data_IF_142366571706
#
_entry.id   IF_142366571706
#
_cell.length_a   1.000
_cell.length_b   1.000
_cell.length_c   1.000
_cell.angle_alpha   90.00
_cell.angle_beta   90.00
_cell.angle_gamma   90.00
#
_symmetry.space_group_name_H-M   'P 1'
#
loop_
_entity.id
_entity.type
_entity.pdbx_description
1 polymer ?
#
# COMPACT_ATOMS: atom_id res chain seq x y z
N UNK A 1 12.72 -28.92 -30.88
CA UNK A 1 12.10 -27.92 -30.99
C UNK A 1 13.01 -26.42 -31.16
N UNK A 2 13.09 -25.71 -31.92
CA UNK A 2 14.25 -24.84 -32.04
C UNK A 2 13.24 -23.64 -32.27
N UNK A 3 12.84 -23.10 -31.01
CA UNK A 3 11.37 -22.40 -30.80
C UNK A 3 12.14 -20.78 -31.49
N UNK A 4 11.54 -20.22 -32.41
CA UNK A 4 12.19 -18.77 -32.54
C UNK A 4 11.99 -17.78 -31.46
N UNK A 5 13.41 -17.60 -31.43
CA UNK A 5 13.98 -16.85 -30.42
C UNK A 5 13.30 -15.03 -30.36
N UNK A 6 13.16 -14.97 -31.01
CA UNK A 6 12.14 -13.18 -31.38
C UNK A 6 10.87 -12.99 -30.62
N UNK A 7 10.11 -14.41 -30.95
CA UNK A 7 9.04 -14.43 -29.63
C UNK A 7 9.48 -14.77 -28.27
N UNK A 8 10.22 -15.14 -27.92
CA UNK A 8 10.71 -14.94 -26.36
C UNK A 8 10.78 -13.68 -26.09
N UNK A 9 11.30 -13.50 -26.33
CA UNK A 9 12.00 -11.69 -26.72
C UNK A 9 10.79 -10.79 -25.94
N UNK A 10 9.50 -11.08 -27.09
CA UNK A 10 8.29 -10.32 -26.93
C UNK A 10 7.32 -11.02 -26.02
N UNK A 11 7.38 -11.97 -25.93
CA UNK A 11 6.34 -12.88 -24.90
C UNK A 11 7.03 -13.06 -23.47
N UNK A 12 7.80 -12.79 -23.08
CA UNK A 12 8.65 -12.80 -21.52
C UNK A 12 7.94 -11.84 -20.55
N UNK A 13 8.00 -10.35 -21.13
CA UNK A 13 7.57 -8.98 -20.79
C UNK A 13 6.28 -9.16 -20.39
N UNK A 14 5.06 -10.02 -21.18
CA UNK A 14 4.00 -9.84 -21.63
C UNK A 14 3.23 -10.80 -20.36
N UNK A 15 4.22 -11.88 -20.71
CA UNK A 15 3.34 -13.62 -20.01
C UNK A 15 4.07 -13.03 -18.49
N UNK A 16 5.19 -12.33 -18.14
CA UNK A 16 5.53 -12.22 -16.78
C UNK A 16 4.93 -11.30 -15.76
N UNK A 17 4.28 -10.15 -16.77
CA UNK A 17 3.40 -8.97 -16.16
C UNK A 17 1.98 -9.38 -15.76
N UNK A 18 1.20 -10.50 -17.23
CA UNK A 18 0.06 -11.00 -16.93
C UNK A 18 0.13 -11.56 -15.73
N UNK A 19 1.00 -12.90 -15.54
CA UNK A 19 1.10 -13.76 -14.02
C UNK A 19 1.41 -12.37 -13.01
N UNK A 20 1.98 -11.43 -12.77
CA UNK A 20 1.77 -10.39 -11.70
C UNK A 20 1.12 -9.92 -11.31
N UNK A 21 0.02 -9.44 -12.74
CA UNK A 21 -1.18 -8.86 -12.60
C UNK A 21 -1.80 -9.84 -12.04
N UNK A 22 -2.27 -11.15 -12.74
CA UNK A 22 -3.06 -12.27 -11.83
C UNK A 22 -3.36 -12.22 -10.90
N UNK A 23 -1.69 -12.17 -10.11
CA UNK A 23 -1.27 -12.63 -8.46
C UNK A 23 -1.51 -11.43 -8.00
N UNK A 24 -1.91 -9.72 -8.63
CA UNK A 24 -2.15 -8.67 -7.71
C UNK A 24 -3.34 -8.44 -7.47
N UNK A 25 -4.42 -9.27 -8.19
CA UNK A 25 -5.57 -9.38 -8.05
C UNK A 25 -6.20 -8.86 -6.24
N UNK A 26 -7.41 -8.25 -6.55
CA UNK A 26 -8.44 -8.01 -5.35
C UNK A 26 -8.81 -9.19 -4.85
N UNK A 27 -8.67 -10.60 -5.28
CA UNK A 27 -9.48 -11.48 -5.10
C UNK A 27 -8.79 -11.68 -3.79
N UNK A 28 -9.75 -12.79 -3.30
CA UNK A 28 -9.29 -13.37 -1.81
C UNK A 28 -7.95 -14.24 -1.40
N UNK A 29 -7.50 -14.14 -2.66
CA UNK A 29 -6.41 -15.04 -3.00
C UNK A 29 -5.15 -14.27 -3.26
N UNK A 30 -5.37 -13.41 -3.63
CA UNK A 30 -4.48 -11.73 -3.81
C UNK A 30 -3.47 -11.87 -3.04
N UNK A 31 -2.16 -11.86 -3.38
CA UNK A 31 -0.89 -12.09 -3.03
C UNK A 31 -0.20 -10.93 -3.84
N UNK A 32 0.02 -9.76 -3.64
CA UNK A 32 0.62 -8.45 -4.69
C UNK A 32 2.15 -8.66 -4.32
N UNK A 33 2.37 -8.97 -3.18
CA UNK A 33 4.45 -9.36 -2.33
C UNK A 33 5.32 -9.61 -3.48
N UNK A 34 6.63 -9.19 -3.51
CA UNK A 34 7.87 -9.32 -4.21
C UNK A 34 7.52 -8.95 -5.97
N UNK A 35 6.67 -7.79 -6.50
CA UNK A 35 6.62 -7.57 -7.94
C UNK A 35 8.13 -6.98 -8.12
N UNK A 36 8.57 -7.44 -9.11
CA UNK A 36 9.91 -6.83 -10.02
C UNK A 36 10.41 -5.64 -9.59
N UNK A 37 9.10 -5.17 -10.67
CA UNK A 37 9.09 -3.75 -10.31
C UNK A 37 9.46 -2.27 -9.19
N UNK A 38 8.69 -2.90 -8.16
CA UNK A 38 9.56 -2.34 -6.68
C UNK A 38 10.54 -2.49 -6.29
N UNK A 39 11.28 -3.12 -6.81
CA UNK A 39 13.27 -3.29 -6.92
C UNK A 39 13.70 -2.25 -7.52
N UNK A 40 12.84 -1.56 -8.15
CA UNK A 40 13.59 -0.13 -8.98
C UNK A 40 13.21 1.19 -8.17
N UNK A 41 13.23 1.22 -7.04
CA UNK A 41 12.10 2.68 -6.17
C UNK A 41 13.04 3.37 -5.75
N UNK A 42 14.08 3.38 -5.84
CA UNK A 42 15.02 3.97 -5.36
C UNK A 42 15.83 4.93 -6.68
N UNK A 43 15.74 4.20 -8.03
CA UNK A 43 15.89 4.70 -9.13
C UNK A 43 14.84 5.81 -9.94
N UNK A 44 15.00 6.49 -9.87
CA UNK A 44 13.69 7.96 -9.89
C UNK A 44 13.09 8.04 -11.11
N UNK A 45 14.47 7.86 -12.13
CA UNK A 45 14.45 7.92 -13.58
C UNK A 45 13.68 6.81 -14.36
N UNK A 46 13.68 5.47 -13.50
CA UNK A 46 12.93 4.82 -13.90
C UNK A 46 11.71 4.57 -13.48
N UNK A 47 11.32 4.70 -12.36
CA UNK A 47 9.85 4.79 -11.66
C UNK A 47 8.48 5.30 -12.58
N UNK A 48 9.00 6.69 -13.03
CA UNK A 48 8.68 8.00 -12.89
C UNK A 48 7.18 7.52 -14.53
N UNK A 49 7.43 6.60 -15.30
CA UNK A 49 6.42 6.33 -16.22
C UNK A 49 5.44 5.08 -15.75
N UNK A 50 5.53 4.85 -14.54
CA UNK A 50 4.76 3.90 -13.92
C UNK A 50 3.47 4.57 -13.69
N UNK A 51 3.39 6.38 -13.94
CA UNK A 51 2.43 6.95 -13.73
C UNK A 51 0.98 6.79 -14.98
N UNK A 52 1.74 6.24 -15.91
CA UNK A 52 1.07 5.60 -17.30
C UNK A 52 1.02 4.23 -16.98
N UNK A 53 1.73 3.25 -16.82
CA UNK A 53 1.41 1.85 -17.11
C UNK A 53 1.68 1.19 -15.51
N UNK A 54 1.65 1.61 -14.48
CA UNK A 54 1.41 1.48 -13.04
C UNK A 54 2.83 0.90 -12.76
N UNK A 55 3.35 0.04 -11.99
CA UNK A 55 4.12 -0.90 -11.72
C UNK A 55 4.59 -2.04 -12.37
N UNK A 56 3.47 -2.45 -12.97
CA UNK A 56 3.85 -3.58 -13.79
C UNK A 56 4.56 -2.87 -15.21
N UNK A 57 4.71 -1.99 -15.88
CA UNK A 57 5.35 -1.73 -16.71
C UNK A 57 7.06 -1.40 -16.44
N UNK A 58 7.12 -1.48 -14.96
CA UNK A 58 8.46 -1.49 -14.97
C UNK A 58 9.15 -3.02 -14.64
N UNK A 59 8.33 -3.66 -14.43
CA UNK A 59 8.78 -5.53 -14.28
C UNK A 59 8.50 -5.65 -15.50
N UNK A 60 8.00 -4.99 -16.59
CA UNK A 60 7.78 -5.27 -18.28
C UNK A 60 9.53 -5.04 -18.74
N UNK A 61 9.56 -3.48 -17.81
CA UNK A 61 11.14 -3.36 -18.84
C UNK A 61 12.15 -3.85 -18.47
N UNK A 62 12.20 -4.58 -16.63
CA UNK A 62 13.55 -5.50 -16.05
C UNK A 62 13.22 -6.73 -17.05
N UNK A 63 12.37 -7.15 -17.36
CA UNK A 63 11.86 -8.43 -18.12
C UNK A 63 12.75 -8.97 -19.38
N UNK A 64 12.30 -7.26 -20.07
CA UNK A 64 12.53 -7.07 -21.34
C UNK A 64 14.28 -6.64 -21.24
N UNK A 65 14.67 -6.11 -20.68
CA UNK A 65 16.43 -5.81 -20.42
C UNK A 65 16.93 -7.71 -20.16
N UNK A 66 16.61 -8.03 -19.18
CA UNK A 66 17.32 -9.22 -18.69
C UNK A 66 16.93 -10.22 -20.04
N UNK A 67 16.40 -10.27 -20.92
CA UNK A 67 15.93 -11.14 -21.93
C UNK A 67 17.11 -10.48 -23.20
N UNK A 68 16.86 -9.61 -23.37
CA UNK A 68 17.68 -8.89 -24.49
C UNK A 68 19.83 -9.21 -23.80
N UNK A 69 19.71 -8.92 -22.51
CA UNK A 69 21.18 -9.60 -22.09
C UNK A 69 21.30 -10.90 -21.59
N UNK A 70 19.96 -12.27 -21.59
CA UNK A 70 20.75 -13.28 -22.32
C UNK A 70 20.83 -13.90 -23.85
N UNK A 71 20.49 -12.84 -24.39
CA UNK A 71 20.38 -12.60 -26.21
C UNK A 71 22.11 -12.71 -26.13
N UNK A 72 22.86 -11.58 -25.76
CA UNK A 72 23.90 -10.93 -25.66
C UNK A 72 24.57 -11.90 -25.67
N UNK A 73 24.39 -12.03 -24.53
CA UNK A 73 25.67 -12.92 -23.74
C UNK A 73 25.55 -15.21 -23.81
N UNK A 74 24.23 -15.11 -24.76
CA UNK A 74 24.08 -16.76 -25.31
C UNK A 74 24.85 -17.10 -26.50
N UNK A 75 24.47 -15.66 -27.04
CA UNK A 75 25.32 -15.05 -28.73
C UNK A 75 26.99 -15.26 -28.28
N UNK A 76 27.42 -14.62 -27.37
CA UNK A 76 29.01 -14.70 -26.80
C UNK A 76 29.33 -15.64 -26.45
N UNK A 77 28.83 -16.27 -25.57
CA UNK A 77 28.78 -17.43 -24.74
C UNK A 77 29.33 -18.93 -25.81
N UNK A 78 28.51 -19.34 -26.85
CA UNK A 78 28.00 -20.46 -27.94
C UNK A 78 28.60 -20.32 -29.01
N UNK A 79 29.58 -18.68 -29.05
CA UNK A 79 30.05 -18.30 -30.55
C UNK A 79 29.21 -18.50 -31.64
N UNK A 80 28.56 -17.89 -31.53
CA UNK A 80 27.60 -17.80 -32.91
C UNK A 80 28.05 -17.10 -34.04
N UNK A 81 28.63 -18.43 -34.92
CA UNK A 81 28.91 -17.67 -36.73
C UNK A 81 27.54 -17.27 -37.73
N UNK A 82 26.45 -17.41 -37.51
CA UNK A 82 25.57 -17.14 -37.87
C UNK A 82 25.02 -15.36 -38.22
N UNK A 83 25.42 -15.34 -39.87
CA UNK A 83 24.68 -13.63 -39.85
C UNK A 83 23.72 -13.75 -39.70
N UNK A 84 22.52 -14.34 -39.45
CA UNK A 84 21.45 -13.97 -39.35
C UNK A 84 20.71 -14.23 -37.41
N UNK A 85 21.93 -14.59 -36.58
CA UNK A 85 21.64 -14.82 -35.62
C UNK A 85 22.68 -13.26 -34.92
N UNK A 86 23.59 -12.63 -35.49
CA UNK A 86 24.33 -11.49 -35.01
C UNK A 86 23.02 -10.17 -35.42
N UNK A 87 22.63 -10.24 -36.43
CA UNK A 87 21.43 -9.32 -36.72
C UNK A 87 20.26 -9.41 -35.84
N UNK A 88 19.71 -10.40 -35.60
CA UNK A 88 18.72 -10.66 -34.83
C UNK A 88 19.25 -9.88 -33.26
N UNK A 89 20.21 -10.66 -32.42
CA UNK A 89 21.28 -10.26 -31.41
C UNK A 89 20.83 -8.42 -31.49
N UNK A 90 21.76 -7.91 -32.52
CA UNK A 90 21.78 -6.12 -32.62
C UNK A 90 20.66 -5.87 -32.39
N UNK A 91 19.11 -6.21 -33.67
CA UNK A 91 18.15 -5.72 -33.09
C UNK A 91 18.07 -5.80 -32.18
N UNK A 92 17.64 -6.65 -31.37
CA UNK A 92 17.41 -6.64 -29.99
C UNK A 92 17.70 -5.78 -29.01
N UNK A 93 18.97 -5.71 -29.07
CA UNK A 93 19.66 -4.82 -28.28
C UNK A 93 19.75 -3.48 -28.62
N UNK A 94 19.69 -3.30 -29.95
CA UNK A 94 19.89 -2.04 -30.10
C UNK A 94 17.88 -0.96 -29.71
N UNK A 95 16.97 -2.25 -30.32
CA UNK A 95 15.63 -1.71 -29.68
C UNK A 95 15.72 -1.58 -28.23
N UNK A 96 16.08 -2.44 -27.40
CA UNK A 96 16.41 -2.75 -26.12
C UNK A 96 17.27 -1.27 -25.27
N UNK A 97 17.61 -0.45 -26.01
CA UNK A 97 19.16 -0.05 -25.47
C UNK A 97 18.02 1.34 -26.28
N UNK A 98 17.25 1.89 -27.39
CA UNK A 98 16.91 2.36 -27.25
C UNK A 98 15.44 2.85 -26.67
N UNK A 99 14.98 1.81 -26.21
CA UNK A 99 13.29 1.86 -25.22
C UNK A 99 13.85 1.84 -24.15
N UNK A 100 14.94 1.71 -23.53
CA UNK A 100 15.65 2.44 -22.03
C UNK A 100 16.22 3.28 -22.03
N UNK A 101 16.92 4.51 -23.33
CA UNK A 101 16.95 5.49 -23.26
C UNK A 101 15.62 6.52 -23.18
N UNK A 102 14.71 5.97 -24.25
CA UNK A 102 13.33 7.15 -24.15
C UNK A 102 12.49 6.84 -22.62
N UNK A 103 12.80 5.65 -21.95
CA UNK A 103 12.48 5.40 -20.47
C UNK A 103 12.98 6.27 -19.67
N UNK A 104 14.00 6.44 -19.92
CA UNK A 104 15.08 7.23 -19.07
C UNK A 104 14.77 8.57 -19.29
N UNK A 105 14.67 9.20 -20.73
CA UNK A 105 14.78 10.27 -21.00
C UNK A 105 13.29 10.81 -20.42
N UNK A 106 12.38 10.19 -20.53
CA UNK A 106 10.80 10.74 -20.02
C UNK A 106 10.82 11.09 -18.54
N UNK A 107 11.57 9.59 -18.06
CA UNK A 107 11.25 10.00 -16.49
C UNK A 107 12.32 11.17 -16.16
N UNK A 108 13.57 11.64 -16.68
CA UNK A 108 14.09 12.39 -16.38
C UNK A 108 13.14 13.74 -16.78
N UNK A 109 12.38 14.03 -17.53
CA UNK A 109 11.74 14.62 -17.99
C UNK A 109 10.37 15.31 -17.26
N UNK A 110 9.57 13.55 -16.83
CA UNK A 110 8.87 13.75 -15.34
C UNK A 110 9.08 14.46 -14.14
N UNK A 111 10.61 13.85 -13.95
CA UNK A 111 11.02 14.34 -12.60
C UNK A 111 10.78 15.64 -12.25
N UNK A 112 11.40 16.69 -13.07
CA UNK A 112 11.91 17.85 -13.25
C UNK A 112 10.29 18.38 -13.54
N UNK A 113 9.21 17.98 -13.83
CA UNK A 113 7.91 18.68 -14.11
C UNK A 113 7.46 18.60 -12.65
N UNK A 114 7.42 17.16 -12.22
CA UNK A 114 6.98 17.41 -10.44
C UNK A 114 7.85 17.68 -9.36
N UNK A 115 8.69 17.76 -9.70
CA UNK A 115 9.78 18.61 -8.78
C UNK A 115 8.99 20.49 -8.64
N UNK A 116 8.57 20.97 -9.84
CA UNK A 116 8.37 22.34 -9.74
C UNK A 116 6.76 21.94 -9.16
N UNK A 117 5.69 20.91 -9.48
CA UNK A 117 4.24 20.67 -8.80
C UNK A 117 4.59 20.66 -7.84
N UNK A 118 5.56 19.86 -6.78
CA UNK A 118 5.67 19.40 -5.46
C UNK A 118 6.27 21.52 -4.47
N UNK A 119 6.90 22.04 -5.60
CA UNK A 119 7.56 23.33 -4.82
C UNK A 119 5.72 24.49 -4.75
N UNK A 120 5.38 24.24 -5.84
CA UNK A 120 4.40 25.08 -6.02
C UNK A 120 2.98 24.84 -5.17
N UNK A 121 2.76 23.64 -4.39
CA UNK A 121 1.89 22.71 -4.04
C UNK A 121 2.14 23.36 -2.29
N UNK A 122 0.87 24.06 -1.74
CA UNK A 122 0.71 23.72 -0.38
C UNK A 122 0.98 22.79 0.27
N UNK A 123 1.91 22.69 1.74
CA UNK A 123 2.50 21.31 2.04
C UNK A 123 1.69 21.52 3.72
N UNK A 124 1.08 20.03 3.85
CA UNK A 124 0.38 20.25 5.08
C UNK A 124 1.42 19.54 6.05
N UNK A 125 1.09 19.58 7.16
CA UNK A 125 2.00 19.46 8.21
C UNK A 125 1.30 18.19 8.96
N UNK A 126 1.97 17.21 9.10
CA UNK A 126 1.53 15.97 10.11
C UNK A 126 2.04 15.57 10.67
N UNK A 127 1.73 15.47 12.30
CA UNK A 127 2.13 14.88 13.45
C UNK A 127 1.84 12.73 13.37
N UNK A 128 3.06 12.61 13.34
CA UNK A 128 2.86 10.77 13.70
C UNK A 128 3.06 10.50 14.76
N UNK A 129 2.33 9.82 15.77
CA UNK A 129 2.31 9.23 17.57
C UNK A 129 2.85 7.94 17.30
N UNK A 130 3.92 7.40 17.24
CA UNK A 130 4.25 5.98 17.27
C UNK A 130 4.56 5.41 18.74
N UNK A 131 3.34 4.68 19.00
CA UNK A 131 3.56 4.13 20.82
C UNK A 131 4.53 2.72 20.36
N UNK A 132 4.97 2.24 19.43
CA UNK A 132 6.05 0.77 19.71
C UNK A 132 5.61 -0.12 21.06
N UNK A 133 4.26 -0.12 21.01
CA UNK A 133 3.64 -1.03 21.66
C UNK A 133 4.19 -2.52 21.45
N UNK A 134 4.30 -3.02 22.07
CA UNK A 134 4.80 -4.88 22.42
C UNK A 134 3.13 -5.38 21.82
N UNK A 135 3.48 -6.66 21.13
CA UNK A 135 2.36 -7.45 20.30
C UNK A 135 1.37 -7.88 21.41
N UNK A 136 2.13 -8.60 22.63
CA UNK A 136 1.58 -9.30 23.37
C UNK A 136 0.94 -8.21 24.92
N UNK A 137 1.40 -7.18 24.63
CA UNK A 137 0.63 -6.10 25.73
C UNK A 137 -0.41 -5.05 25.09
N UNK A 138 -0.93 -5.03 23.64
CA UNK A 138 -1.59 -4.74 22.78
C UNK A 138 -3.17 -4.57 23.37
N UNK A 139 -3.48 -6.20 23.75
CA UNK A 139 -5.06 -6.83 24.06
C UNK A 139 -4.87 -6.56 25.61
N UNK A 140 -3.91 -6.21 26.05
CA UNK A 140 -3.84 -6.62 27.85
C UNK A 140 -4.17 -5.49 28.57
N UNK A 141 -5.65 -5.62 29.07
CA UNK A 141 -6.63 -4.40 30.08
C UNK A 141 -5.99 -3.79 30.91
N UNK A 142 -4.39 -4.73 31.27
CA UNK A 142 -3.97 -4.23 32.60
C UNK A 142 -2.97 -2.98 32.02
N UNK A 143 -2.78 -3.18 30.82
CA UNK A 143 -1.92 -1.86 29.74
C UNK A 143 -2.24 -0.88 29.08
N UNK A 144 -3.90 -0.69 29.18
CA UNK A 144 -4.97 -0.12 28.44
C UNK A 144 -4.53 1.19 29.06
N UNK A 145 -3.94 1.53 30.10
CA UNK A 145 -4.20 3.18 30.10
C UNK A 145 -2.84 3.32 30.73
N UNK A 146 -2.05 2.45 30.29
CA UNK A 146 -0.81 3.26 30.16
C UNK A 146 -0.46 3.57 28.71
N UNK A 147 -0.51 2.52 28.05
CA UNK A 147 -0.72 2.60 26.12
C UNK A 147 -1.68 4.31 26.39
N UNK A 148 -2.66 4.40 26.71
CA UNK A 148 -3.40 5.77 26.31
C UNK A 148 -2.56 6.94 26.71
N UNK A 149 -1.96 7.08 28.06
CA UNK A 149 -1.22 8.13 28.56
C UNK A 149 -0.69 8.12 27.77
N UNK A 150 0.56 7.12 27.38
CA UNK A 150 1.75 7.21 26.21
C UNK A 150 1.08 7.99 25.01
N UNK A 151 -0.03 7.84 24.49
CA UNK A 151 -0.48 8.21 23.36
C UNK A 151 -1.12 9.47 23.49
N UNK A 152 -1.87 9.89 24.87
CA UNK A 152 -2.12 11.24 24.82
C UNK A 152 -0.64 11.77 25.54
N UNK A 153 0.55 11.74 25.55
CA UNK A 153 1.61 12.30 25.81
C UNK A 153 2.77 12.44 24.44
N UNK A 154 1.97 11.58 23.45
CA UNK A 154 2.75 11.61 22.16
C UNK A 154 1.82 12.81 21.41
N UNK A 155 0.82 12.59 21.48
CA UNK A 155 -0.14 13.86 20.94
C UNK A 155 0.07 15.20 21.45
N UNK A 156 0.02 15.18 22.51
CA UNK A 156 0.22 16.78 23.43
C UNK A 156 1.50 17.40 22.82
N UNK A 157 2.39 16.21 22.55
CA UNK A 157 4.40 16.61 22.58
C UNK A 157 3.98 17.05 20.74
N UNK A 158 3.33 16.02 19.92
CA UNK A 158 3.22 16.72 18.68
C UNK A 158 2.73 17.67 18.50
N UNK A 159 1.22 18.22 19.58
CA UNK A 159 0.41 19.44 19.23
C UNK A 159 1.34 20.64 19.41
N UNK A 160 2.84 20.53 20.19
CA UNK A 160 3.32 21.89 19.97
C UNK A 160 3.83 22.01 18.58
N UNK A 161 3.91 21.44 17.79
CA UNK A 161 4.50 21.98 16.10
C UNK A 161 3.46 22.43 15.18
N UNK A 162 2.24 22.54 16.07
CA UNK A 162 0.99 22.78 15.64
C UNK A 162 0.65 22.40 14.18
N UNK A 163 0.57 21.22 14.20
CA UNK A 163 0.09 20.40 12.81
C UNK A 163 -1.26 20.25 12.49
N UNK A 164 -1.81 19.95 11.28
CA UNK A 164 -3.08 20.48 11.03
C UNK A 164 -3.68 18.51 11.52
N UNK A 165 -3.21 17.74 11.44
CA UNK A 165 -3.65 16.05 11.64
C UNK A 165 -2.56 15.65 12.41
N UNK A 166 -2.65 14.74 13.64
CA UNK A 166 -2.03 13.57 14.32
C UNK A 166 -2.31 12.47 13.83
N UNK A 167 -1.81 11.79 13.21
CA UNK A 167 -1.76 10.66 13.18
C UNK A 167 -1.21 8.87 14.13
N UNK A 168 -2.18 8.32 14.32
CA UNK A 168 -1.86 7.14 15.26
C UNK A 168 -1.80 5.83 14.52
N UNK A 169 -0.89 4.60 14.21
CA UNK A 169 -0.58 3.50 13.64
C UNK A 169 -2.18 2.51 13.96
N UNK A 170 -2.59 1.86 12.92
CA UNK A 170 -3.23 0.71 13.14
C UNK A 170 -3.42 -0.03 14.49
N UNK A 171 -4.68 -0.37 14.86
CA UNK A 171 -5.09 -1.05 16.09
C UNK A 171 -4.43 -0.09 17.70
N UNK A 172 -4.33 1.54 17.44
CA UNK A 172 -3.38 1.91 18.50
C UNK A 172 -4.19 2.09 19.55
N UNK A 173 -5.46 2.04 19.97
CA UNK A 173 -6.21 1.55 20.80
C UNK A 173 -6.68 0.50 21.49
N UNK A 174 -6.44 -0.19 22.99
CA UNK A 174 -6.53 -0.91 22.97
C UNK A 174 -8.38 -1.50 23.61
N UNK A 175 -9.13 -0.77 22.73
CA UNK A 175 -10.30 -0.86 22.71
C UNK A 175 -11.44 -0.81 21.84
N UNK A 176 -12.99 -0.80 21.80
CA UNK A 176 -13.24 -0.56 20.56
C UNK A 176 -14.19 0.45 20.76
N UNK A 177 -13.20 1.68 19.54
CA UNK A 177 -13.70 2.97 20.26
C UNK A 177 -15.16 3.08 19.33
N UNK A 178 -15.66 3.91 19.93
CA UNK A 178 -17.37 4.17 19.64
C UNK A 178 -18.44 3.37 20.48
N UNK A 179 -17.62 2.20 21.13
CA UNK A 179 -18.62 1.17 21.69
C UNK A 179 -18.22 1.37 23.15
N UNK A 180 -17.09 1.41 23.73
CA UNK A 180 -16.55 1.93 25.00
C UNK A 180 -16.26 3.28 25.58
N UNK A 181 -17.59 4.23 25.91
CA UNK A 181 -17.97 4.90 26.53
C UNK A 181 -16.47 6.01 27.14
N UNK A 182 -15.88 5.22 28.13
CA UNK A 182 -14.36 5.88 28.87
C UNK A 182 -13.52 5.99 28.05
N UNK A 183 -13.00 4.99 26.93
CA UNK A 183 -11.84 5.37 25.91
C UNK A 183 -12.69 5.92 24.74
N UNK A 184 -13.45 6.05 24.45
CA UNK A 184 -14.40 7.43 23.59
C UNK A 184 -13.86 8.61 23.82
N UNK A 185 -14.44 9.10 24.88
CA UNK A 185 -14.52 10.17 25.54
C UNK A 185 -13.26 10.73 26.08
N UNK A 186 -12.16 9.85 26.64
CA UNK A 186 -10.81 10.38 26.30
C UNK A 186 -9.86 10.71 25.19
N UNK A 187 -10.04 9.86 23.97
CA UNK A 187 -9.96 10.12 22.49
C UNK A 187 -9.87 11.36 22.32
N UNK A 188 -11.43 11.90 22.15
CA UNK A 188 -12.56 12.85 22.03
C UNK A 188 -11.93 13.81 22.67
N UNK A 189 -11.90 14.00 23.83
CA UNK A 189 -11.10 15.00 24.99
C UNK A 189 -9.49 15.25 24.60
N UNK A 190 -8.81 14.49 24.16
CA UNK A 190 -7.51 14.75 23.93
C UNK A 190 -7.54 15.17 22.56
N UNK A 191 -8.56 15.21 21.65
CA UNK A 191 -8.63 15.81 20.45
C UNK A 191 -9.00 17.31 20.73
N UNK A 192 -9.56 17.54 21.53
CA UNK A 192 -10.07 19.17 22.16
C UNK A 192 -9.22 19.77 22.69
N UNK A 193 -8.43 18.68 24.25
CA UNK A 193 -7.34 19.49 24.62
C UNK A 193 -6.02 20.18 23.48
N UNK A 194 -5.81 18.52 22.70
CA UNK A 194 -4.32 18.96 21.58
C UNK A 194 -4.99 20.48 20.49
N UNK A 195 -6.23 20.51 20.73
CA UNK A 195 -6.99 21.36 19.58
C UNK A 195 -6.17 20.84 18.04
N UNK A 196 -6.30 19.49 17.70
CA UNK A 196 -5.83 19.10 16.46
C UNK A 196 -6.95 18.35 16.40
N UNK A 197 -7.11 17.57 15.03
CA UNK A 197 -8.09 16.66 14.31
C UNK A 197 -6.93 15.50 14.56
N UNK A 198 -7.68 13.89 15.10
CA UNK A 198 -6.71 12.84 15.09
C UNK A 198 -7.52 11.90 14.45
N UNK A 199 -6.25 11.25 13.49
CA UNK A 199 -6.78 9.79 12.41
C UNK A 199 -6.23 8.60 13.15
N UNK A 200 -7.15 7.83 13.20
CA UNK A 200 -6.48 6.55 14.13
C UNK A 200 -6.64 5.23 13.89
N UNK A 201 -6.40 4.25 14.03
CA UNK A 201 -7.02 2.38 13.89
C UNK A 201 -7.30 2.55 15.34
N UNK A 202 -8.44 1.95 15.13
CA UNK A 202 -9.17 0.72 16.22
C UNK A 202 -10.28 0.27 15.89
N UNK A 203 -10.24 -1.16 16.59
CA UNK A 203 -11.03 -2.27 16.05
C UNK A 203 -12.68 -1.66 16.50
N UNK A 204 -13.35 -1.98 15.58
CA UNK A 204 -14.92 -1.87 15.67
C UNK A 204 -15.68 -2.99 15.48
N UNK A 205 -16.97 -2.85 16.19
CA UNK A 205 -17.67 -4.09 15.96
C UNK A 205 -19.47 -3.83 16.23
N UNK A 206 -19.69 -4.82 14.90
CA UNK A 206 -21.51 -4.18 14.37
C UNK A 206 -22.09 -5.73 14.64
N UNK A 207 -23.24 -5.38 14.44
CA UNK A 207 -24.23 -6.57 14.33
C UNK A 207 -25.10 -6.82 12.71
N UNK A 208 -24.75 -7.57 11.74
CA UNK A 208 -24.72 -7.53 9.94
C UNK A 208 -25.55 -9.11 10.03
N UNK A 209 -26.59 -8.75 9.81
CA UNK A 209 -27.52 -10.01 9.60
C UNK A 209 -28.06 -10.67 10.52
N UNK A 210 -27.50 -10.47 11.78
CA UNK A 210 -27.77 -10.75 13.29
C UNK A 210 -25.85 -11.61 13.65
N UNK A 211 -25.30 -11.62 12.64
CA UNK A 211 -23.88 -12.12 13.38
C UNK A 211 -22.96 -10.79 13.84
N UNK A 212 -22.81 -10.97 14.62
CA UNK A 212 -21.34 -10.01 14.98
C UNK A 212 -20.05 -9.96 14.33
N UNK A 213 -19.66 -9.07 13.54
CA UNK A 213 -18.42 -8.75 12.52
C UNK A 213 -17.43 -7.74 13.65
N UNK A 214 -16.56 -8.20 13.49
CA UNK A 214 -14.97 -7.13 13.89
C UNK A 214 -14.59 -6.27 12.75
N UNK A 215 -14.27 -5.02 12.51
CA UNK A 215 -13.63 -4.67 11.60
C UNK A 215 -12.34 -4.06 12.11
N UNK A 216 -11.57 -3.84 11.14
CA UNK A 216 -10.16 -3.09 11.22
C UNK A 216 -10.32 -1.71 10.61
N UNK A 217 -10.79 -0.58 11.64
CA UNK A 217 -11.42 0.41 11.47
C UNK A 217 -9.83 2.27 11.71
N UNK A 218 -9.97 2.72 10.81
CA UNK A 218 -9.41 4.40 10.78
C UNK A 218 -10.48 5.10 10.93
N UNK A 219 -10.39 5.53 12.02
CA UNK A 219 -11.37 6.84 12.17
C UNK A 219 -10.80 8.34 11.97
N UNK A 220 -11.54 9.24 11.64
CA UNK A 220 -10.57 10.66 11.38
C UNK A 220 -12.02 11.41 12.76
N UNK A 221 -11.17 11.85 13.71
CA UNK A 221 -12.33 12.86 14.53
C UNK A 221 -11.10 14.59 14.46
N UNK A 222 -12.61 15.48 14.70
CA UNK A 222 -12.20 16.60 14.90
C UNK A 222 -11.61 17.20 15.93
N UNK A 223 -10.80 18.14 15.61
CA UNK A 223 -10.30 18.99 16.72
C UNK A 223 -11.67 19.15 17.86
N UNK A 224 -12.62 19.16 17.53
CA UNK A 224 -14.27 19.36 18.65
C UNK A 224 -14.44 17.91 19.03
N UNK A 225 -13.69 17.32 19.04
CA UNK A 225 -13.69 15.73 19.84
C UNK A 225 -14.85 15.25 19.02
N UNK A 226 -15.56 15.80 17.62
CA UNK A 226 -16.15 14.50 16.78
C UNK A 226 -15.88 13.87 16.07
N UNK A 227 -16.69 12.44 15.82
CA UNK A 227 -16.13 11.64 14.47
C UNK A 227 -16.81 11.88 13.44
N UNK A 228 -15.78 12.44 12.54
CA UNK A 228 -16.24 12.99 10.67
C UNK A 228 -16.57 11.97 10.36
N UNK A 229 -15.87 11.01 9.90
CA UNK A 229 -15.69 9.69 8.73
C UNK A 229 -14.72 8.48 9.69
N UNK A 230 -15.02 7.37 8.98
CA UNK A 230 -14.41 6.49 9.14
C UNK A 230 -14.21 5.43 7.66
N UNK A 231 -13.13 4.58 7.76
CA UNK A 231 -12.47 3.75 6.56
C UNK A 231 -12.48 2.33 7.50
N UNK A 232 -13.07 1.70 6.78
CA UNK A 232 -12.98 0.22 7.19
C UNK A 232 -12.06 -0.33 6.15
N UNK A 233 -10.87 -0.92 6.83
CA UNK A 233 -10.23 -2.05 5.54
C UNK A 233 -10.80 -3.00 4.77
N UNK A 234 -10.80 -2.79 3.43
CA UNK A 234 -11.39 -3.70 2.29
C UNK A 234 -10.87 -4.84 1.99
N UNK A 235 -9.55 -4.73 2.11
CA UNK A 235 -8.74 -6.01 1.67
C UNK A 235 -7.69 -6.60 2.98
N UNK A 236 -8.35 -7.59 3.44
CA UNK A 236 -8.23 -8.47 4.59
C UNK A 236 -6.73 -9.51 4.39
N UNK A 237 -5.93 -9.66 5.25
CA UNK A 237 -5.14 -10.47 5.14
C UNK A 237 -5.17 -11.84 5.29
N UNK A 238 -4.67 -12.56 4.15
CA UNK A 238 -4.79 -14.06 4.43
C UNK A 238 -4.64 -15.01 5.89
N UNK A 239 -4.56 -15.47 6.52
CA UNK A 239 -4.72 -16.51 8.11
C UNK A 239 -4.73 -15.25 9.12
N UNK A 240 -3.97 -14.03 8.89
CA UNK A 240 -4.47 -13.30 9.98
C UNK A 240 -5.83 -12.31 10.27
N UNK A 241 -6.40 -12.38 9.23
CA UNK A 241 -7.48 -11.43 9.70
C UNK A 241 -8.82 -12.48 9.26
N UNK A 242 -9.26 -13.18 7.91
CA UNK A 242 -9.55 -14.50 7.66
C UNK A 242 -9.04 -15.84 7.27
N UNK A 243 -9.86 -16.82 7.47
CA UNK A 243 -9.10 -18.36 6.78
C UNK A 243 -9.85 -18.41 5.14
N UNK A 244 -9.32 -18.77 4.09
CA UNK A 244 -9.54 -18.83 2.86
C UNK A 244 -9.85 -20.37 2.75
N UNK A 245 -11.02 -20.35 2.11
CA UNK A 245 -11.14 -21.85 1.75
C UNK A 245 -11.64 -22.22 3.25
N UNK A 246 -12.82 -21.81 4.26
CA UNK A 246 -12.51 -22.22 5.51
C UNK A 246 -13.48 -23.79 5.66
N UNK A 247 -13.66 -24.04 4.82
CA UNK A 247 -14.56 -25.47 4.65
C UNK A 247 -13.63 -26.57 4.54
N UNK A 248 -12.50 -26.35 3.53
CA UNK A 248 -11.63 -27.21 3.38
C UNK A 248 -10.55 -26.74 4.70
N UNK A 249 -10.31 -25.71 5.00
CA UNK A 249 -8.75 -25.85 5.78
C UNK A 249 -9.22 -25.33 6.98
N UNK A 250 -10.21 -26.10 7.60
CA UNK A 250 -11.06 -26.04 8.95
C UNK A 250 -10.00 -26.01 10.19
N UNK A 251 -8.79 -26.99 9.81
CA UNK A 251 -7.60 -27.27 10.81
C UNK A 251 -6.42 -26.26 11.22
N UNK A 252 -6.34 -25.13 10.16
CA UNK A 252 -5.76 -23.93 10.59
C UNK A 252 -6.40 -23.12 11.22
N UNK A 253 -7.27 -23.28 11.33
CA UNK A 253 -8.00 -22.13 12.73
C UNK A 253 -7.35 -22.49 13.83
N UNK A 254 -7.06 -23.55 14.26
CA UNK A 254 -6.12 -23.80 15.73
C UNK A 254 -4.95 -23.40 15.64
N UNK A 255 -3.80 -23.16 14.91
CA UNK A 255 -2.66 -22.31 14.28
C UNK A 255 -2.56 -21.41 13.84
N UNK A 256 -3.13 -19.86 14.22
CA UNK A 256 -3.60 -18.33 14.47
C UNK A 256 -4.26 -18.27 15.42
N UNK A 257 -3.44 -17.28 16.15
CA UNK A 257 -4.14 -16.81 17.42
C UNK A 257 -4.96 -15.84 17.54
N UNK A 258 -5.08 -14.85 16.24
CA UNK A 258 -6.06 -13.73 15.84
C UNK A 258 -7.27 -14.02 14.32
N UNK A 259 -7.64 -15.52 14.72
CA UNK A 259 -9.06 -15.53 13.98
C UNK A 259 -10.04 -14.91 14.28
N UNK A 260 -10.72 -13.56 13.40
CA UNK A 260 -12.16 -13.34 13.74
C UNK A 260 -12.78 -12.99 12.41
N UNK A 261 -13.66 -13.42 12.64
CA UNK A 261 -15.09 -13.20 11.92
C UNK A 261 -14.74 -11.31 11.23
N UNK A 262 -13.68 -11.07 10.48
CA UNK A 262 -13.55 -9.71 10.13
C UNK A 262 -14.41 -9.32 9.00
N UNK A 263 -15.17 -8.07 8.87
CA UNK A 263 -16.04 -7.65 7.92
C UNK A 263 -15.05 -7.00 7.28
N UNK A 264 -15.74 -6.80 5.84
CA UNK A 264 -14.96 -6.15 4.74
C UNK A 264 -15.57 -4.81 4.63
N UNK A 265 -14.45 -4.02 4.30
CA UNK A 265 -15.13 -2.43 3.97
C UNK A 265 -15.32 -2.23 2.83
N UNK A 266 -16.38 -1.49 2.40
CA UNK A 266 -17.25 -1.99 1.23
C UNK A 266 -16.54 -0.62 0.38
N UNK A 267 -16.32 0.54 0.64
CA UNK A 267 -15.85 1.71 -0.13
C UNK A 267 -14.86 2.00 0.25
N UNK A 268 -13.17 2.58 -0.84
CA UNK A 268 -12.33 3.44 -0.45
C UNK A 268 -13.19 4.93 0.07
N UNK A 269 -12.62 5.51 1.18
CA UNK A 269 -13.06 6.98 1.79
C UNK A 269 -11.83 7.81 1.56
N UNK A 270 -12.39 8.83 1.31
CA UNK A 270 -11.56 10.26 0.89
C UNK A 270 -12.24 11.28 2.10
N UNK A 271 -11.01 10.88 3.46
CA UNK A 271 -10.85 12.26 4.13
C UNK A 271 -11.04 13.44 3.77
N UNK A 272 -11.99 14.39 4.40
CA UNK A 272 -11.63 15.74 4.51
C UNK A 272 -11.04 16.59 5.30
N UNK A 273 -9.99 17.11 5.69
CA UNK A 273 -9.29 17.98 6.63
C UNK A 273 -9.06 19.39 6.17
N UNK A 274 -10.25 19.69 6.35
CA UNK A 274 -10.16 21.76 5.98
C UNK A 274 -10.07 21.95 4.31
N UNK A 275 -10.84 21.20 3.68
CA UNK A 275 -10.10 20.93 2.10
C UNK A 275 -9.16 20.33 1.54
N UNK A 276 -8.12 19.93 2.73
CA UNK A 276 -6.91 18.55 2.45
C UNK A 276 -7.71 17.48 2.36
N UNK A 277 -7.64 16.74 1.17
CA UNK A 277 -8.17 15.35 0.76
C UNK A 277 -7.16 14.29 1.01
N UNK A 278 -7.60 13.49 2.11
CA UNK A 278 -6.59 12.28 2.09
C UNK A 278 -7.00 11.29 2.17
N UNK A 279 -6.58 10.10 1.17
CA UNK A 279 -6.69 8.76 1.28
C UNK A 279 -6.31 7.92 1.82
N UNK A 280 -6.98 6.93 2.81
CA UNK A 280 -6.39 6.11 3.61
C UNK A 280 -6.51 4.63 3.44
N UNK A 281 -5.17 3.89 3.43
CA UNK A 281 -4.77 2.13 3.44
C UNK A 281 -4.44 2.12 4.58
N UNK A 282 -4.85 0.58 5.08
CA UNK A 282 -4.67 0.13 6.01
C UNK A 282 -3.48 -0.87 6.31
N UNK A 283 -2.41 -0.92 6.83
CA UNK A 283 -1.44 -2.28 6.38
C UNK A 283 -1.46 -2.68 5.57
N UNK A 284 -1.38 -3.98 4.89
CA UNK A 284 -1.20 -4.52 4.15
C UNK A 284 -1.92 -4.39 2.39
N UNK A 285 -2.95 -3.58 2.85
CA UNK A 285 -3.67 -2.78 1.80
C UNK A 285 -2.74 -1.81 0.60
N UNK A 286 -1.95 -1.25 0.94
CA UNK A 286 -0.83 -0.59 0.21
C UNK A 286 0.01 -1.28 -0.65
N UNK A 287 -0.18 -2.69 -0.65
CA UNK A 287 0.82 -3.26 -1.37
C UNK A 287 0.01 -3.34 -2.97
N UNK A 288 -1.37 -3.16 -3.11
CA UNK A 288 -2.47 -3.59 -3.92
C UNK A 288 -2.81 -2.03 -4.73
N UNK A 289 -2.04 -2.07 -5.67
CA UNK A 289 -1.66 -0.76 -6.43
C UNK A 289 -3.26 -0.23 -6.78
N UNK A 290 -4.28 -1.76 -7.08
CA UNK A 290 -6.04 -1.19 -7.63
C UNK A 290 -6.34 -0.71 -6.35
N UNK A 291 -6.29 -0.99 -5.31
CA UNK A 291 -6.82 -0.60 -3.97
C UNK A 291 -6.31 1.14 -3.78
N UNK A 292 -5.14 1.24 -3.59
CA UNK A 292 -4.65 2.93 -3.56
C UNK A 292 -4.56 3.48 -4.61
N UNK A 293 -5.51 3.35 -6.00
CA UNK A 293 -5.92 4.43 -6.83
C UNK A 293 -6.73 4.51 -6.62
N UNK A 294 -7.95 3.86 -5.69
CA UNK A 294 -9.44 4.16 -5.59
C UNK A 294 -9.76 5.59 -5.01
N UNK A 295 -8.78 5.92 -3.59
CA UNK A 295 -9.38 7.05 -3.55
C UNK A 295 -8.46 8.01 -4.09
N UNK A 296 -7.52 7.66 -5.01
CA UNK A 296 -6.97 9.07 -5.68
C UNK A 296 -7.82 9.32 -6.83
N UNK A 297 -8.70 8.84 -7.33
CA UNK A 297 -9.05 8.72 -8.66
C UNK A 297 -10.73 9.49 -7.74
N UNK A 298 -11.13 9.56 -6.33
CA UNK A 298 -11.68 10.05 -6.07
C UNK A 298 -11.38 11.67 -5.54
N UNK A 299 -10.25 11.94 -6.00
CA UNK A 299 -9.54 13.14 -5.34
C UNK A 299 -9.17 13.31 -4.77
N UNK A 300 -8.13 12.30 -3.48
CA UNK A 300 -6.94 12.10 -2.93
C UNK A 300 -5.65 13.22 -2.81
N UNK A 301 -5.40 13.49 -2.61
CA UNK A 301 -3.94 14.27 -2.64
C UNK A 301 -2.66 13.98 -2.05
N UNK A 302 -3.28 13.22 -0.47
CA UNK A 302 -2.54 12.39 0.07
C UNK A 302 -2.61 11.03 1.10
#
# INVERSE_FOLDING_TARGET
SRGKPVYFFLLAPLLWVSLEYLRSTHSILGFSWLGLGYSQFQTLSIIQPAEMTGIYGISALIVLVNAALHFLLNAWITRQDSLNEYKMVNRVTGLTSLLLLLWIGWGGWTLEQTQSQIDSSPGIRIGLAQGNIEQHLKWNKLYQQATMKFYKELTLKAAKTKPELIVWPEAATPFYYSLDPIGTKYVQDLARTAGVPLLFGSPYKEKVDGKSLDFNRAFLVSSQGKTIDVYDKIHLVPFGEFVPFRKALFFVEKMVEIIGDFGLGKRATVFDLNGSRLGVSICYEIIFPDLVRQPVKKGAEY
#
